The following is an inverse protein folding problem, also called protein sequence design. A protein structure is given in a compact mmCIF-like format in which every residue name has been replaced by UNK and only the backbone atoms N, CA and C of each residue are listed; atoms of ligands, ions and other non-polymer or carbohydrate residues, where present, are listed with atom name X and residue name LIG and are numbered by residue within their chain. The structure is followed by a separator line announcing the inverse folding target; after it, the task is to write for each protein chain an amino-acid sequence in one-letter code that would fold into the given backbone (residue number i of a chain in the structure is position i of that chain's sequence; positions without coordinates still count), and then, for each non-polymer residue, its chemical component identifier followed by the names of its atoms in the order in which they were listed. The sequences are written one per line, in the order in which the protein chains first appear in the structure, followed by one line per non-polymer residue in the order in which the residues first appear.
data_IF_104423892606
#
_entry.id   IF_104423892606
#
_cell.length_a   1.000
_cell.length_b   1.000
_cell.length_c   1.000
_cell.angle_alpha   90.00
_cell.angle_beta   90.00
_cell.angle_gamma   90.00
#
_symmetry.space_group_name_H-M   'P 1'
#
loop_
_entity.id
_entity.type
_entity.pdbx_description
1 polymer ?
#
# COMPACT_ATOMS: atom_id res chain seq x y z
N UNK A 1 -2.76 -14.69 -15.57
CA UNK A 1 -2.36 -14.69 -14.29
C UNK A 1 -1.16 -13.66 -14.03
N UNK A 2 0.26 -13.96 -14.13
CA UNK A 2 1.30 -13.20 -14.23
C UNK A 2 1.31 -11.58 -14.41
N UNK A 3 0.68 -11.24 -15.87
CA UNK A 3 1.07 -9.82 -16.14
C UNK A 3 -1.19 -9.38 -15.21
N UNK A 4 -1.60 -9.91 -14.81
CA UNK A 4 -2.74 -9.23 -14.00
C UNK A 4 -2.27 -9.28 -12.90
N UNK A 5 -1.40 -10.01 -12.06
CA UNK A 5 -1.12 -9.77 -10.55
C UNK A 5 -0.19 -8.38 -10.39
N UNK A 6 0.63 -8.41 -11.71
CA UNK A 6 1.67 -7.27 -11.74
C UNK A 6 0.96 -5.81 -12.16
N UNK A 7 -0.01 -5.75 -12.80
CA UNK A 7 -0.76 -4.58 -12.80
C UNK A 7 -1.40 -4.25 -11.51
N UNK A 8 -2.06 -5.41 -10.63
CA UNK A 8 -2.75 -5.41 -9.46
C UNK A 8 -1.79 -4.30 -8.99
N UNK A 9 -0.72 -5.05 -8.44
CA UNK A 9 0.50 -4.21 -7.66
C UNK A 9 0.95 -2.94 -8.20
N UNK A 10 1.27 -3.09 -9.28
CA UNK A 10 1.50 -1.33 -10.15
C UNK A 10 0.64 -0.27 -9.71
N UNK A 11 -0.64 -1.13 -10.24
CA UNK A 11 -1.81 -0.30 -9.62
C UNK A 11 -2.26 0.45 -8.70
N UNK A 12 -2.32 -0.87 -7.44
CA UNK A 12 -2.29 -0.92 -5.87
C UNK A 12 -1.44 0.24 -5.43
N UNK A 13 -0.70 -0.05 -5.59
CA UNK A 13 0.77 0.73 -5.22
C UNK A 13 0.56 2.20 -5.65
N UNK A 14 0.47 2.29 -6.56
CA UNK A 14 0.44 4.14 -6.99
C UNK A 14 -0.63 4.62 -6.32
N UNK A 15 -1.72 3.68 -5.85
CA UNK A 15 -2.92 4.44 -5.43
C UNK A 15 -2.65 4.39 -3.51
N UNK A 16 -1.87 3.53 -3.36
CA UNK A 16 -1.11 3.50 -1.62
C UNK A 16 -0.19 4.59 -1.71
N UNK A 17 0.45 5.04 -2.80
CA UNK A 17 1.69 5.95 -2.54
C UNK A 17 0.82 6.99 -2.60
N UNK A 18 0.08 7.46 -2.99
CA UNK A 18 -0.85 8.80 -2.76
C UNK A 18 -1.41 8.95 -1.68
N UNK A 19 -2.64 8.15 -1.38
CA UNK A 19 -2.62 8.29 -0.20
C UNK A 19 -1.72 7.99 0.87
N UNK A 20 -0.81 7.59 0.98
CA UNK A 20 0.34 7.01 1.91
C UNK A 20 1.18 8.88 2.72
N UNK A 21 1.98 9.41 0.96
CA UNK A 21 2.08 10.22 0.71
C UNK A 21 1.62 11.54 1.26
N UNK A 22 -0.04 11.74 0.97
CA UNK A 22 -1.02 12.94 1.35
C UNK A 22 -0.81 12.33 2.93
N UNK A 23 -1.10 11.34 3.26
CA UNK A 23 -1.28 10.98 4.66
C UNK A 23 -0.16 11.32 5.60
N UNK A 24 1.50 11.26 4.96
CA UNK A 24 2.48 11.67 5.75
C UNK A 24 2.35 13.05 5.55
N UNK A 25 2.51 13.97 5.11
CA UNK A 25 1.93 15.49 4.64
C UNK A 25 0.99 16.14 5.63
N UNK A 26 0.42 15.68 5.76
CA UNK A 26 -1.11 16.07 6.31
C UNK A 26 -0.46 15.76 7.58
N UNK A 27 -0.38 14.54 8.10
CA UNK A 27 0.21 14.42 9.49
C UNK A 27 1.26 14.82 9.91
N UNK A 28 2.26 15.51 9.52
CA UNK A 28 3.38 16.56 9.52
C UNK A 28 3.40 17.69 9.67
N UNK A 29 2.08 18.53 8.68
CA UNK A 29 1.65 19.94 9.15
C UNK A 29 0.66 19.96 9.78
N UNK A 30 0.09 19.08 10.57
CA UNK A 30 -1.27 19.32 11.32
C UNK A 30 -0.28 18.84 13.13
N UNK A 31 -1.48 19.80 14.04
CA UNK A 31 -1.05 19.81 15.44
C UNK A 31 -1.71 19.55 16.36
N UNK A 32 -1.44 18.62 17.34
CA UNK A 32 -2.29 18.29 18.58
C UNK A 32 -2.89 16.87 18.46
N UNK A 33 -3.91 16.57 18.81
CA UNK A 33 -4.78 15.46 18.12
C UNK A 33 -4.86 14.62 16.98
N UNK A 34 -4.67 15.66 16.23
CA UNK A 34 -4.99 15.04 14.69
C UNK A 34 -4.25 14.53 14.36
N UNK A 35 -2.55 15.25 14.69
CA UNK A 35 -1.54 14.30 14.23
C UNK A 35 -1.18 12.75 14.99
N UNK A 36 -1.77 12.98 16.43
CA UNK A 36 -1.43 11.86 16.97
C UNK A 36 -2.35 10.50 16.52
N UNK A 37 -3.92 11.18 15.96
CA UNK A 37 -4.80 10.32 15.78
C UNK A 37 -4.53 9.79 14.21
N UNK A 38 -3.78 10.33 13.45
CA UNK A 38 -3.19 10.05 11.80
C UNK A 38 -2.10 8.96 12.50
N UNK A 39 -1.28 9.24 13.22
CA UNK A 39 -0.24 8.52 13.74
C UNK A 39 -1.00 6.86 14.11
N UNK A 40 -1.65 6.69 14.85
CA UNK A 40 -2.34 5.56 15.55
C UNK A 40 -3.17 5.00 14.34
N UNK A 41 -3.45 5.68 13.56
CA UNK A 41 -4.51 5.06 12.26
C UNK A 41 -3.69 4.23 11.03
N UNK A 42 -2.77 5.20 10.72
CA UNK A 42 -1.64 4.16 9.93
C UNK A 42 -0.90 3.34 10.79
N UNK A 43 -0.55 3.06 11.98
CA UNK A 43 -0.09 2.13 12.81
C UNK A 43 -1.16 0.54 12.74
N UNK A 44 -2.42 1.45 13.05
CA UNK A 44 -3.18 -0.10 13.15
C UNK A 44 -3.44 -1.30 11.87
N UNK A 45 -3.15 -0.97 11.15
CA UNK A 45 -2.80 -1.91 9.50
C UNK A 45 -1.61 -3.21 9.85
N UNK A 46 -0.26 -2.16 10.14
CA UNK A 46 0.82 -2.50 10.69
C UNK A 46 1.00 -3.32 11.84
N UNK A 47 0.29 -3.62 12.37
CA UNK A 47 0.39 -4.31 14.24
C UNK A 47 -0.56 -5.74 13.70
N UNK A 48 -2.06 -5.24 12.86
CA UNK A 48 -2.59 -6.20 12.59
C UNK A 48 -1.93 -7.44 12.18
N UNK A 49 -2.51 -8.62 11.99
CA UNK A 49 -2.46 -9.96 10.94
C UNK A 49 -2.96 -9.95 9.96
N UNK A 50 -2.65 -9.99 8.74
CA UNK A 50 -2.71 -9.92 7.11
C UNK A 50 -4.05 -10.55 6.76
N UNK A 51 -4.63 -11.62 7.75
CA UNK A 51 -5.70 -12.49 7.96
C UNK A 51 -7.14 -11.79 8.18
N UNK A 52 -6.54 -10.96 9.77
CA UNK A 52 -7.59 -10.12 10.24
C UNK A 52 -7.71 -8.58 9.04
N UNK A 53 -6.77 -8.22 8.69
CA UNK A 53 -7.37 -7.12 7.62
C UNK A 53 -7.94 -7.64 6.72
N UNK A 54 -7.39 -8.05 6.36
CA UNK A 54 -8.49 -8.83 4.74
C UNK A 54 -9.91 -9.17 5.12
N UNK A 55 -10.01 -10.19 5.79
CA UNK A 55 -10.83 -10.65 6.24
C UNK A 55 -11.81 -9.26 6.66
N UNK A 56 -11.63 -8.67 7.54
CA UNK A 56 -12.38 -7.34 7.79
C UNK A 56 -12.95 -6.23 6.41
N UNK A 57 -11.65 -6.27 5.77
CA UNK A 57 -12.23 -5.40 4.35
C UNK A 57 -13.18 -6.01 3.65
N UNK A 58 -13.12 -7.03 3.47
CA UNK A 58 -14.03 -8.29 2.89
C UNK A 58 -15.43 -8.02 3.35
N UNK A 59 -15.70 -8.39 4.78
CA UNK A 59 -16.97 -7.84 5.31
C UNK A 59 -17.66 -6.54 5.71
N UNK A 60 -16.52 -5.46 5.15
CA UNK A 60 -16.63 -4.65 5.42
C UNK A 60 -17.15 -3.74 4.19
N UNK A 61 -16.68 -4.33 2.60
CA UNK A 61 -17.43 -3.67 1.71
C UNK A 61 -17.94 -4.79 1.34
N UNK A 62 -18.25 -5.99 1.14
CA UNK A 62 -19.44 -6.91 1.06
C UNK A 62 -20.79 -7.20 1.68
N UNK A 63 -20.53 -6.95 2.87
CA UNK A 63 -21.32 -7.57 3.60
C UNK A 63 -22.07 -6.20 4.19
N UNK A 64 -21.29 -4.91 4.56
CA UNK A 64 -22.04 -3.75 5.13
C UNK A 64 -22.20 -2.69 3.31
N UNK A 65 -21.14 -2.83 2.74
CA UNK A 65 -21.57 -1.66 1.65
C UNK A 65 -22.03 -2.32 0.67
N UNK A 66 -22.61 -3.56 0.39
CA UNK A 66 -22.96 -4.22 -0.13
C UNK A 66 -22.10 -4.03 -2.04
N UNK A 67 -20.87 -4.51 -1.93
CA UNK A 67 -19.83 -4.22 -2.93
C UNK A 67 -20.07 -5.66 -3.38
N UNK A 68 -19.96 -5.45 -4.90
CA UNK A 68 -20.20 -7.59 -5.25
C UNK A 68 -18.79 -8.23 -5.44
N UNK A 69 -18.71 -8.87 -4.61
CA UNK A 69 -17.48 -9.89 -4.32
C UNK A 69 -16.57 -10.23 -6.10
N UNK A 70 -17.73 -10.37 -6.73
CA UNK A 70 -16.88 -10.09 -8.45
C UNK A 70 -16.35 -8.99 -8.69
N UNK A 71 -16.65 -8.38 -8.57
CA UNK A 71 -15.84 -6.98 -9.03
C UNK A 71 -14.21 -7.20 -8.44
N UNK A 72 -13.41 -6.28 -8.99
CA UNK A 72 -12.01 -6.24 -8.66
C UNK A 72 -11.95 -4.98 -7.57
N UNK A 73 -12.78 -4.50 -7.08
CA UNK A 73 -12.76 -3.14 -6.27
C UNK A 73 -12.22 -3.85 -4.89
N UNK A 74 -12.42 -4.63 -4.00
CA UNK A 74 -12.57 -5.27 -2.95
C UNK A 74 -11.12 -5.44 -2.53
N UNK A 75 -10.67 -6.18 -3.88
CA UNK A 75 -9.02 -6.73 -4.00
C UNK A 75 -8.04 -5.28 -4.02
N UNK A 76 -8.64 -4.39 -5.05
CA UNK A 76 -7.54 -3.17 -5.18
C UNK A 76 -7.83 -2.89 -4.05
N UNK A 77 -8.52 -2.19 -3.16
CA UNK A 77 -8.65 -1.18 -1.32
C UNK A 77 -8.39 -2.34 -0.80
N UNK A 78 -8.39 -3.70 -0.42
CA UNK A 78 -7.79 -4.75 0.15
C UNK A 78 -6.00 -4.03 0.28
N UNK A 79 -5.65 -4.19 -1.00
CA UNK A 79 -4.03 -4.41 -1.03
C UNK A 79 -3.48 -2.49 -0.74
N UNK A 80 -4.29 -1.68 -1.54
CA UNK A 80 -3.94 0.03 -1.04
C UNK A 80 -4.29 -0.44 0.65
N UNK A 81 -5.29 -0.33 1.30
CA UNK A 81 -5.17 -0.20 2.43
C UNK A 81 -4.03 -1.38 3.75
N UNK A 82 -3.52 -2.16 2.97
CA UNK A 82 -2.64 -3.42 3.25
C UNK A 82 -1.09 -2.33 3.40
N UNK A 83 -0.72 -1.46 2.27
CA UNK A 83 0.45 -0.80 1.55
C UNK A 83 0.47 0.33 2.13
N UNK A 84 -0.53 1.24 1.94
CA UNK A 84 -0.69 2.91 2.12
C UNK A 84 0.21 2.91 3.47
N UNK A 85 0.31 2.46 4.73
CA UNK A 85 0.89 2.68 6.37
C UNK A 85 2.40 2.54 5.88
N UNK A 86 2.96 1.43 5.01
CA UNK A 86 4.04 1.27 4.67
C UNK A 86 5.22 2.58 4.39
N UNK A 87 4.15 2.68 2.97
CA UNK A 87 4.08 4.46 2.14
C UNK A 87 4.20 5.27 3.16
N UNK A 88 3.58 5.49 4.36
CA UNK A 88 3.56 6.44 5.10
C UNK A 88 4.73 6.66 5.87
N UNK A 89 5.13 5.73 6.45
CA UNK A 89 6.16 5.28 7.34
C UNK A 89 7.07 5.14 6.57
N UNK A 90 7.87 5.20 5.02
CA UNK A 90 9.03 5.63 4.76
C UNK A 90 8.51 7.45 4.26
N UNK A 91 7.69 7.81 3.93
CA UNK A 91 7.89 9.07 3.94
C UNK A 91 7.66 10.00 4.93
N UNK A 92 7.58 9.50 6.38
CA UNK A 92 7.91 10.37 7.45
C UNK A 92 9.01 10.77 7.81
N UNK A 93 9.73 9.83 8.25
CA UNK A 93 11.53 9.98 7.92
C UNK A 93 11.75 11.29 7.25
N UNK A 94 11.39 11.03 5.65
CA UNK A 94 11.94 11.99 4.89
C UNK A 94 11.42 13.87 5.21
N UNK A 95 10.02 13.32 5.45
CA UNK A 95 9.65 14.45 5.71
C UNK A 95 10.35 15.63 7.43
N UNK A 96 10.78 14.71 8.49
CA UNK A 96 11.25 15.00 9.80
C UNK A 96 13.09 14.93 9.58
N UNK A 97 13.10 15.13 8.43
CA UNK A 97 15.01 15.21 7.32
C UNK A 97 14.40 16.88 7.47
N UNK A 98 13.95 16.94 6.51
CA UNK A 98 13.81 18.26 5.80
C UNK A 98 13.86 19.74 6.43
N UNK A 99 14.71 20.72 5.78
CA UNK A 99 14.35 21.98 6.88
C UNK A 99 13.75 22.77 6.63
N UNK A 100 12.43 22.71 7.78
CA UNK A 100 11.17 23.34 7.59
C UNK A 100 11.27 25.07 6.95
N UNK A 101 12.09 25.52 7.17
CA UNK A 101 12.57 26.86 6.89
C UNK A 101 12.36 26.98 5.32
N UNK A 102 13.05 26.06 4.47
CA UNK A 102 12.65 26.17 3.13
C UNK A 102 10.87 26.32 2.30
N UNK A 103 10.06 25.47 3.08
CA UNK A 103 8.85 25.82 2.73
C UNK A 103 8.35 27.31 3.51
N UNK A 104 8.76 27.99 4.97
CA UNK A 104 8.36 29.34 5.02
C UNK A 104 9.03 30.14 3.86
N UNK A 105 10.40 30.02 3.75
CA UNK A 105 10.82 31.07 2.65
C UNK A 105 10.12 31.00 1.25
N UNK A 106 10.00 29.80 0.92
CA UNK A 106 9.12 30.35 -0.65
C UNK A 106 7.95 30.86 -0.45
N UNK A 107 7.27 31.00 0.70
CA UNK A 107 5.95 31.63 1.14
C UNK A 107 6.03 33.03 1.20
N UNK A 108 7.68 33.27 1.74
CA UNK A 108 7.67 35.09 2.22
C UNK A 108 8.48 35.51 0.55
N UNK A 109 8.55 34.25 -0.28
CA UNK A 109 8.91 35.04 -1.39
C UNK A 109 8.07 34.60 -2.78
N UNK A 110 6.66 34.65 -2.18
CA UNK A 110 5.13 34.72 -2.86
C UNK A 110 4.48 33.57 -3.53
N UNK A 111 5.55 32.24 -3.01
CA UNK A 111 5.14 31.23 -3.56
C UNK A 111 3.74 30.80 -2.99
N UNK A 112 2.82 30.21 -3.56
CA UNK A 112 1.39 29.63 -3.23
C UNK A 112 1.82 28.27 -2.63
N UNK A 113 0.69 28.14 -1.48
CA UNK A 113 1.04 27.13 -1.02
C UNK A 113 1.26 25.59 -1.68
N UNK A 114 0.39 25.27 -2.91
CA UNK A 114 0.24 24.43 -3.66
C UNK A 114 1.80 24.06 -4.46
N UNK A 115 2.52 25.53 -4.79
CA UNK A 115 3.57 25.60 -5.62
C UNK A 115 4.41 24.92 -4.52
N UNK A 116 4.49 25.98 -3.14
CA UNK A 116 5.61 25.23 -2.68
C UNK A 116 5.73 23.44 -2.30
N UNK A 117 4.44 23.02 -2.01
CA UNK A 117 4.16 21.91 -1.80
C UNK A 117 4.90 20.88 -3.15
N UNK A 118 4.58 21.25 -4.26
CA UNK A 118 5.20 20.53 -5.57
C UNK A 118 6.64 20.79 -5.80
N UNK A 119 7.00 21.71 -5.58
CA UNK A 119 8.42 22.20 -6.10
C UNK A 119 9.42 22.30 -5.18
N UNK A 120 8.80 21.73 -4.03
CA UNK A 120 9.50 22.20 -2.45
C UNK A 120 9.86 20.51 -1.96
N UNK A 121 8.58 20.24 -1.52
CA UNK A 121 8.85 19.31 -0.58
C UNK A 121 8.27 17.96 -0.93
N UNK A 122 7.62 17.96 -2.24
CA UNK A 122 7.80 16.37 -3.03
C UNK A 122 9.36 16.03 -3.67
N UNK A 123 9.78 17.23 -4.20
CA UNK A 123 11.15 16.90 -4.91
C UNK A 123 12.79 15.80 -3.23
N UNK A 124 11.86 16.65 -2.05
CA UNK A 124 13.29 16.42 -1.33
C UNK A 124 12.39 14.94 -0.61
N UNK A 125 11.30 15.37 -0.44
CA UNK A 125 11.01 13.69 0.16
C UNK A 125 11.04 12.29 -0.90
N UNK A 126 11.43 12.55 -1.87
CA UNK A 126 11.39 11.47 -3.54
C UNK A 126 11.45 10.64 -2.82
N UNK A 127 13.06 10.41 -2.47
CA UNK A 127 13.64 8.91 -2.02
C UNK A 127 12.69 8.58 -1.23
N UNK A 128 11.80 8.82 -0.24
CA UNK A 128 11.12 8.74 0.68
C UNK A 128 9.59 8.03 -0.03
N UNK A 129 9.22 8.72 -1.11
CA UNK A 129 8.24 8.16 -2.13
C UNK A 129 8.55 7.13 -2.80
N UNK A 130 10.09 7.07 -3.10
CA UNK A 130 9.93 5.81 -4.04
C UNK A 130 10.27 5.27 -3.62
N UNK A 131 11.16 4.50 -2.32
CA UNK A 131 11.17 3.41 -1.43
C UNK A 131 9.59 3.20 -0.95
N UNK A 132 8.84 3.82 -0.50
CA UNK A 132 7.65 3.49 -0.33
C UNK A 132 6.85 2.65 -0.80
N UNK A 133 6.75 3.55 -2.53
CA UNK A 133 6.68 2.88 -3.53
C UNK A 133 6.41 1.57 -4.05
N UNK A 134 8.12 1.24 -3.90
CA UNK A 134 8.88 -0.23 -3.76
C UNK A 134 8.48 -1.31 -3.06
N UNK A 135 8.48 -0.95 -2.08
CA UNK A 135 8.01 -1.75 -0.49
C UNK A 135 6.49 -1.54 -0.97
N UNK A 136 5.40 -0.61 -1.43
CA UNK A 136 4.13 -1.38 -1.54
C UNK A 136 3.89 -1.94 -2.64
N UNK A 137 4.50 -1.75 -4.20
CA UNK A 137 4.47 -3.30 -4.76
C UNK A 137 5.20 -4.50 -4.50
N UNK A 138 6.07 -4.66 -3.53
CA UNK A 138 6.65 -5.86 -2.90
C UNK A 138 5.60 -6.40 -1.87
N UNK A 139 5.00 -5.82 -1.21
CA UNK A 139 4.09 -6.47 0.19
C UNK A 139 2.96 -6.73 -0.75
N UNK A 140 1.84 -6.09 -2.27
CA UNK A 140 1.33 -6.39 -3.17
C UNK A 140 1.11 -7.51 -3.59
N UNK A 141 2.81 -8.10 -4.16
CA UNK A 141 2.83 -9.19 -5.25
C UNK A 141 2.93 -10.51 -3.80
N UNK A 142 3.59 -10.49 -3.08
CA UNK A 142 3.72 -11.72 -1.74
C UNK A 142 1.88 -11.82 -1.04
N UNK A 143 1.32 -11.03 -1.24
CA UNK A 143 -0.13 -10.94 -0.08
C UNK A 143 -0.51 -12.27 -0.68
N UNK A 144 -0.39 -13.04 -0.11
CA UNK A 144 -1.63 -14.13 0.10
C UNK A 144 -3.22 -14.04 0.83
N UNK A 145 -2.73 -13.34 2.08
CA UNK A 145 -4.50 -13.57 3.03
C UNK A 145 -5.43 -12.39 2.18
N UNK A 146 -4.75 -11.10 2.04
CA UNK A 146 -5.75 -10.04 1.56
C UNK A 146 -6.47 -10.68 0.20
N UNK A 147 -5.80 -10.82 -0.49
CA UNK A 147 -6.32 -11.19 -2.03
C UNK A 147 -6.86 -12.43 -2.08
N UNK A 148 -6.96 -13.50 -1.00
CA UNK A 148 -7.84 -14.57 -0.59
C UNK A 148 -9.22 -14.75 -0.40
N UNK A 149 -9.10 -13.76 0.28
CA UNK A 149 -10.27 -12.92 1.27
C UNK A 149 -10.90 -11.78 0.54
N UNK A 150 -10.64 -11.09 -0.74
CA UNK A 150 -10.97 -10.03 -1.13
C UNK A 150 -11.20 -10.57 -2.94
N UNK A 151 -10.34 -11.58 -3.27
CA UNK A 151 -10.23 -11.46 -5.13
C UNK A 151 -11.57 -12.04 -5.55
N UNK A 152 -11.75 -11.50 -6.79
CA UNK A 152 -12.74 -12.30 -7.08
C UNK A 152 -12.82 -13.94 -7.71
N UNK A 153 -14.03 -14.60 -7.76
CA UNK A 153 -13.74 -16.09 -8.17
C UNK A 153 -12.53 -16.78 -9.04
N UNK A 154 -12.78 -15.70 -10.11
CA UNK A 154 -12.24 -16.04 -11.61
C UNK A 154 -11.08 -15.16 -11.68
N UNK A 155 -10.24 -14.96 -10.72
CA UNK A 155 -9.29 -14.28 -10.44
C UNK A 155 -8.18 -14.81 -9.42
N UNK A 156 -7.23 -15.35 -10.24
CA UNK A 156 -5.94 -15.69 -8.60
C UNK A 156 -4.61 -14.72 -8.87
N UNK A 157 -3.80 -14.59 -8.28
CA UNK A 157 -2.66 -13.51 -7.76
C UNK A 157 -1.76 -14.87 -7.80
N UNK A 158 -0.15 -14.57 -8.35
CA UNK A 158 0.65 -15.29 -8.14
C UNK A 158 0.97 -15.71 -7.05
N UNK A 159 0.49 -15.41 -5.65
CA UNK A 159 0.75 -15.37 -4.22
C UNK A 159 -0.58 -16.86 -4.15
N UNK A 160 -1.46 -16.48 -4.19
CA UNK A 160 -2.62 -17.43 -4.25
C UNK A 160 -2.60 -18.63 -4.74
N UNK A 161 -2.09 -18.59 -6.40
CA UNK A 161 -1.68 -19.94 -7.01
C UNK A 161 -1.13 -20.36 -6.89
N UNK A 162 0.50 -19.99 -6.07
CA UNK A 162 1.36 -20.80 -5.75
C UNK A 162 1.14 -21.96 -4.29
N UNK A 163 0.92 -20.83 -3.43
CA UNK A 163 -0.10 -21.70 -1.86
C UNK A 163 -0.96 -22.77 -2.50
N UNK A 164 -2.14 -22.28 -3.46
CA UNK A 164 -2.90 -22.85 -3.52
C UNK A 164 -2.18 -24.42 -4.28
N UNK A 165 -1.38 -24.14 -5.02
CA UNK A 165 -0.96 -25.39 -6.08
C UNK A 165 -0.10 -26.30 -4.86
N UNK A 166 0.68 -25.68 -4.13
CA UNK A 166 1.47 -26.29 -3.02
C UNK A 166 0.39 -27.45 -2.21
N UNK A 167 -0.45 -26.82 -1.99
CA UNK A 167 -1.35 -27.45 -0.91
C UNK A 167 -2.42 -29.16 -1.57
N UNK A 168 -2.44 -28.73 -2.73
CA UNK A 168 -2.41 -30.00 -3.66
C UNK A 168 -1.40 -30.94 -3.39
N UNK A 169 -1.63 -32.86 -3.99
CA UNK A 169 -0.92 -33.63 -3.86
C UNK A 169 0.52 -34.09 -5.08
N UNK A 170 0.66 -32.75 -5.75
CA UNK A 170 0.92 -32.97 -7.11
C UNK A 170 2.55 -33.00 -6.66
N UNK A 171 3.54 -33.52 -6.65
CA UNK A 171 4.35 -33.26 -6.26
C UNK A 171 5.96 -32.83 -7.44
N UNK A 172 5.56 -32.92 -8.81
CA UNK A 172 6.44 -32.47 -9.85
C UNK A 172 6.32 -30.72 -10.50
N UNK A 173 4.82 -30.25 -9.52
CA UNK A 173 4.72 -28.91 -9.97
C UNK A 173 5.41 -28.31 -8.92
N UNK A 174 5.81 -28.50 -7.46
CA UNK A 174 6.37 -27.78 -6.31
C UNK A 174 7.74 -27.43 -6.63
N UNK A 175 8.30 -28.42 -6.82
CA UNK A 175 9.63 -27.84 -7.20
C UNK A 175 9.96 -26.54 -8.16
N UNK A 176 9.13 -26.69 -9.26
CA UNK A 176 8.86 -25.31 -10.39
C UNK A 176 8.34 -23.83 -9.33
N UNK A 177 7.61 -24.40 -8.68
CA UNK A 177 6.52 -23.34 -7.97
C UNK A 177 8.00 -22.58 -6.53
N UNK A 178 8.38 -23.69 -6.53
CA UNK A 178 9.43 -23.15 -5.22
C UNK A 178 10.34 -22.72 -6.17
N UNK A 179 10.90 -22.92 -7.40
CA UNK A 179 12.24 -21.88 -7.80
C UNK A 179 11.17 -20.62 -8.28
N UNK A 180 9.99 -20.56 -8.63
CA UNK A 180 9.21 -19.41 -9.06
C UNK A 180 9.41 -18.49 -7.90
N UNK A 181 8.95 -18.97 -6.70
CA UNK A 181 8.83 -18.30 -5.34
C UNK A 181 10.55 -17.43 -5.14
N UNK A 182 11.34 -18.27 -5.25
CA UNK A 182 12.75 -17.98 -5.15
C UNK A 182 13.34 -16.77 -5.69
N UNK A 183 12.84 -16.80 -7.29
CA UNK A 183 12.93 -15.85 -8.22
C UNK A 183 12.21 -14.88 -7.63
N UNK A 184 11.08 -14.53 -6.92
CA UNK A 184 10.28 -13.84 -6.73
C UNK A 184 10.59 -12.80 -5.86
N UNK A 185 11.31 -13.33 -4.71
CA UNK A 185 12.07 -12.62 -3.74
C UNK A 185 13.43 -12.15 -3.98
#
# INVERSE_FOLDING_TARGET
MIIGSVLLAVGSAVLATILGTTGAIGAFYSKGKVKGAMSVLNQVPVVNADVVTGFSICILLVVVLGVSKDTYIPLVVGHVILSAPFVYLAVVPKLKQMDPSLYEAALDLGATPVYALFKIIIPQIASGIASGFVMAVTLSLDDYFVATYTKPATFDTISTYVVNATKGSQTDIKTALWALSLIHI
#
